data_IF_441099892498
#
_entry.id   IF_441099892498
#
_cell.length_a   1.000
_cell.length_b   1.000
_cell.length_c   1.000
_cell.angle_alpha   90.00
_cell.angle_beta   90.00
_cell.angle_gamma   90.00
#
_symmetry.space_group_name_H-M   'P 1'
#
loop_
_entity.id
_entity.type
_entity.pdbx_description
1 polymer ?
#
# COMPACT_ATOMS: atom_id res chain seq x y z
N UNK A 1 7.87 13.01 14.90
CA UNK A 1 7.99 11.99 16.40
C UNK A 1 8.25 10.70 15.52
N UNK A 2 9.26 10.40 16.08
CA UNK A 2 9.46 8.76 15.70
C UNK A 2 9.20 7.53 16.92
N UNK A 3 8.11 6.78 15.96
CA UNK A 3 7.29 5.83 17.08
C UNK A 3 8.03 4.90 17.21
N UNK A 4 9.44 5.07 18.02
CA UNK A 4 10.15 3.85 18.46
C UNK A 4 9.52 2.72 19.14
N UNK A 5 7.91 2.19 18.38
CA UNK A 5 7.47 1.26 19.08
C UNK A 5 8.35 -0.48 18.88
N UNK A 6 8.66 -1.03 20.06
CA UNK A 6 9.64 -2.47 20.08
C UNK A 6 8.70 -3.61 19.58
N UNK A 7 7.04 -3.18 19.51
CA UNK A 7 6.18 -4.20 19.05
C UNK A 7 6.33 -4.33 17.48
N UNK A 8 6.96 -2.95 16.80
CA UNK A 8 6.80 -2.99 15.09
C UNK A 8 8.47 -2.93 14.56
N UNK A 9 8.79 -4.14 14.49
CA UNK A 9 10.29 -3.99 14.60
C UNK A 9 10.16 -4.35 12.59
N UNK A 10 10.72 -3.60 11.95
CA UNK A 10 11.05 -3.37 10.53
C UNK A 10 11.71 -4.87 10.17
N UNK A 11 11.05 -6.04 9.65
CA UNK A 11 11.78 -7.38 9.67
C UNK A 11 10.32 -8.02 8.67
N UNK A 12 10.70 -8.86 7.50
CA UNK A 12 10.34 -9.62 6.60
C UNK A 12 9.19 -10.60 7.20
N UNK A 13 10.09 -10.79 8.31
CA UNK A 13 9.49 -12.34 8.84
C UNK A 13 8.28 -12.12 10.39
N UNK A 14 9.06 -10.86 10.81
CA UNK A 14 7.92 -10.95 12.14
C UNK A 14 6.13 -10.30 11.82
N UNK A 15 5.57 -10.34 12.23
CA UNK A 15 4.13 -10.41 11.74
C UNK A 15 3.93 -9.40 13.09
N UNK A 16 3.40 -7.91 12.97
CA UNK A 16 3.10 -7.03 13.20
C UNK A 16 1.40 -7.68 14.06
N UNK A 17 1.14 -7.24 15.20
CA UNK A 17 -0.20 -7.04 15.80
C UNK A 17 -1.68 -6.17 14.96
N UNK A 18 -2.11 -6.63 14.62
CA UNK A 18 -3.63 -6.32 13.63
C UNK A 18 -3.86 -5.25 14.51
N UNK A 19 -4.38 -5.33 15.94
CA UNK A 19 -5.28 -4.75 16.78
C UNK A 19 -4.27 -3.43 17.56
N UNK A 20 -2.89 -3.92 17.34
CA UNK A 20 -1.74 -2.02 17.48
C UNK A 20 -2.24 -1.28 16.38
N UNK A 21 -2.11 -2.05 15.35
CA UNK A 21 -1.64 -1.19 14.04
C UNK A 21 -3.04 -0.49 13.45
N UNK A 22 -4.00 -1.13 13.84
CA UNK A 22 -5.49 -0.57 13.75
C UNK A 22 -5.92 0.95 14.53
N UNK A 23 -5.04 0.56 15.66
CA UNK A 23 -5.37 1.42 17.04
C UNK A 23 -4.45 2.54 16.69
N UNK A 24 -3.12 2.77 16.17
CA UNK A 24 -2.72 3.58 15.93
C UNK A 24 -3.06 4.27 14.57
N UNK A 25 -3.20 3.27 13.27
CA UNK A 25 -3.63 3.83 11.73
C UNK A 25 -5.11 5.16 12.19
N UNK A 26 -5.95 4.29 12.81
CA UNK A 26 -7.93 4.86 13.13
C UNK A 26 -7.28 6.31 13.99
N UNK A 27 -6.06 6.07 15.10
CA UNK A 27 -5.73 7.63 15.46
C UNK A 27 -5.16 8.23 14.74
N UNK A 28 -4.75 8.20 13.96
CA UNK A 28 -4.27 8.94 12.82
C UNK A 28 -5.16 9.56 11.96
N UNK A 29 -5.94 8.79 11.10
CA UNK A 29 -7.12 9.16 10.56
C UNK A 29 -7.72 10.07 11.12
N UNK A 30 -8.23 10.33 12.49
CA UNK A 30 -8.91 10.79 13.43
C UNK A 30 -8.45 12.39 13.02
N UNK A 31 -6.90 11.87 14.29
CA UNK A 31 -6.54 13.60 14.52
C UNK A 31 -5.88 14.09 13.14
N UNK A 32 -5.82 13.85 12.17
CA UNK A 32 -5.06 14.64 11.25
C UNK A 32 -6.16 14.62 9.78
N UNK A 33 -7.66 13.89 9.69
CA UNK A 33 -8.79 14.59 9.09
C UNK A 33 -8.59 13.59 7.84
N UNK A 34 -7.40 12.95 7.91
CA UNK A 34 -7.26 12.12 6.47
C UNK A 34 -8.57 11.27 5.81
N UNK A 35 -9.14 11.59 4.32
CA UNK A 35 -10.05 11.60 3.61
C UNK A 35 -9.48 10.39 2.58
N UNK A 36 -8.17 9.78 2.98
CA UNK A 36 -7.72 9.10 2.17
C UNK A 36 -6.22 8.23 2.07
N UNK A 37 -6.63 7.24 2.66
CA UNK A 37 -5.34 6.34 3.20
C UNK A 37 -4.69 4.99 1.78
N UNK A 38 -4.12 4.95 1.52
CA UNK A 38 -3.18 4.37 0.78
C UNK A 38 -2.52 3.27 1.47
N UNK A 39 -2.82 2.02 1.26
CA UNK A 39 -2.10 0.66 1.66
C UNK A 39 -1.64 -0.14 0.84
N UNK A 40 -0.52 -1.50 1.14
CA UNK A 40 -0.38 -3.05 0.52
C UNK A 40 -1.57 -3.29 0.57
N UNK A 41 -1.69 -4.40 -0.67
CA UNK A 41 -2.92 -5.36 -0.33
C UNK A 41 -2.70 -7.06 0.14
N UNK A 42 -3.46 -7.71 0.28
CA UNK A 42 -3.01 -9.08 1.58
C UNK A 42 -1.99 -9.87 1.01
N UNK A 43 -0.99 -9.30 -0.08
CA UNK A 43 0.40 -9.79 -0.67
C UNK A 43 1.98 -9.00 -0.52
N UNK A 44 1.96 -7.88 0.04
CA UNK A 44 2.95 -7.06 0.58
C UNK A 44 3.62 -6.86 -0.51
N UNK A 45 3.01 -6.77 -2.02
CA UNK A 45 3.85 -6.89 -2.90
C UNK A 45 5.07 -7.32 -3.22
N UNK A 46 5.67 -7.96 -2.17
CA UNK A 46 7.14 -9.03 -2.17
C UNK A 46 6.53 -10.17 -1.09
N UNK A 47 5.44 -10.04 -0.27
CA UNK A 47 5.17 -11.05 0.62
C UNK A 47 5.79 -10.70 2.40
N UNK A 48 5.94 -9.25 2.22
CA UNK A 48 6.68 -8.87 3.63
C UNK A 48 5.51 -8.72 4.65
N UNK A 49 5.61 -9.32 5.70
CA UNK A 49 5.05 -9.40 6.52
C UNK A 49 4.65 -8.32 7.24
N UNK A 50 4.82 -7.62 7.27
CA UNK A 50 4.21 -6.03 7.82
C UNK A 50 3.20 -5.31 6.69
N UNK A 51 3.90 -5.20 5.80
CA UNK A 51 3.03 -4.83 4.51
C UNK A 51 1.48 -5.86 4.73
N UNK A 52 1.54 -6.77 5.04
CA UNK A 52 0.55 -7.99 5.29
C UNK A 52 -0.37 -7.75 6.27
N UNK A 53 0.21 -7.21 7.31
CA UNK A 53 -0.48 -7.04 8.29
C UNK A 53 -1.00 -5.76 8.06
N UNK A 54 -0.74 -4.49 8.26
CA UNK A 54 -1.35 -3.42 7.13
C UNK A 54 -2.47 -3.59 6.54
N UNK A 55 -2.55 -4.11 5.85
CA UNK A 55 -3.36 -4.43 4.91
C UNK A 55 -4.60 -5.17 5.80
N UNK A 56 -3.90 -6.25 6.73
CA UNK A 56 -5.41 -7.01 7.35
C UNK A 56 -5.67 -5.80 8.33
N UNK A 57 -4.86 -5.10 9.17
CA UNK A 57 -5.22 -3.95 10.48
C UNK A 57 -6.62 -3.12 9.42
N UNK A 58 -6.20 -2.71 8.16
CA UNK A 58 -7.19 -1.43 7.83
C UNK A 58 -8.27 -2.33 7.32
N UNK A 59 -8.30 -3.63 6.72
CA UNK A 59 -9.28 -4.53 6.27
C UNK A 59 -10.06 -4.85 7.53
N UNK A 60 -9.86 -5.38 8.40
CA UNK A 60 -10.17 -5.02 9.86
C UNK A 60 -11.45 -4.10 10.25
N UNK A 61 -10.51 -2.80 10.27
CA UNK A 61 -11.28 -1.67 10.41
C UNK A 61 -12.19 -1.51 9.50
N UNK A 62 -12.29 -1.15 8.59
CA UNK A 62 -13.19 -1.14 6.91
C UNK A 62 -14.70 -2.05 7.44
N UNK A 63 -14.62 -3.46 7.55
CA UNK A 63 -15.22 -4.39 7.96
C UNK A 63 -15.83 -4.54 9.43
N UNK A 64 -15.18 -3.42 10.11
CA UNK A 64 -15.99 -3.51 11.25
C UNK A 64 -16.87 -2.04 11.42
N UNK A 65 -16.88 -1.23 10.28
CA UNK A 65 -17.09 -0.04 10.37
C UNK A 65 -16.44 0.98 11.15
N UNK A 66 -15.04 1.25 11.25
CA UNK A 66 -14.60 2.01 12.02
C UNK A 66 -13.97 2.86 11.42
N UNK A 67 -13.73 2.88 10.17
CA UNK A 67 -13.31 4.13 9.17
C UNK A 67 -14.30 5.05 9.20
N UNK A 68 -13.99 6.16 9.53
CA UNK A 68 -14.88 7.57 9.36
C UNK A 68 -15.39 7.55 8.24
N UNK A 69 -16.33 8.03 8.34
CA UNK A 69 -17.52 8.55 7.43
C UNK A 69 -16.63 9.46 6.11
N UNK A 70 -16.61 9.34 4.46
CA UNK A 70 -15.48 10.23 3.75
C UNK A 70 -14.17 9.64 3.55
N UNK A 71 -13.92 8.76 4.61
CA UNK A 71 -12.53 8.34 4.48
C UNK A 71 -12.47 6.86 3.28
N UNK A 72 -11.72 7.04 2.15
CA UNK A 72 -11.29 6.06 1.37
C UNK A 72 -10.05 5.15 1.93
N UNK A 73 -10.24 4.10 1.83
CA UNK A 73 -9.06 2.98 1.99
C UNK A 73 -8.91 2.09 0.65
N UNK A 74 -7.71 2.25 0.16
CA UNK A 74 -7.08 1.83 -1.58
C UNK A 74 -5.87 1.01 -1.38
N UNK A 75 -6.17 -0.12 -1.54
CA UNK A 75 -4.71 -1.16 -1.41
C UNK A 75 -4.26 -1.47 -2.90
N UNK A 76 -3.00 -0.93 -3.10
CA UNK A 76 -1.99 -1.16 -4.21
C UNK A 76 -2.11 -2.62 -4.22
N UNK A 77 -1.85 -2.94 -5.48
CA UNK A 77 -2.39 -4.81 -6.30
C UNK A 77 -0.55 -4.71 -6.48
N UNK A 78 -0.88 -6.33 -5.33
CA UNK A 78 0.28 -6.82 -6.16
C UNK A 78 0.31 -7.77 -7.55
N UNK A 79 1.55 -7.27 -8.57
CA UNK A 79 1.40 -8.31 -9.39
C UNK A 79 2.73 -9.42 -9.43
N UNK A 80 2.52 -10.38 -10.08
CA UNK A 80 3.30 -11.54 -10.36
C UNK A 80 4.78 -10.67 -10.93
N UNK A 81 5.74 -11.92 -10.68
CA UNK A 81 6.92 -11.03 -10.63
C UNK A 81 7.28 -10.47 -11.96
N UNK A 82 6.88 -11.51 -13.36
CA UNK A 82 7.06 -11.16 -14.57
C UNK A 82 6.73 -9.46 -15.19
N UNK A 83 4.92 -9.03 -14.84
CA UNK A 83 4.69 -8.04 -14.59
C UNK A 83 5.08 -7.00 -13.66
N UNK A 84 5.71 -7.41 -12.52
CA UNK A 84 6.71 -6.58 -12.17
C UNK A 84 7.71 -5.48 -12.36
N UNK A 85 8.69 -6.19 -13.57
CA UNK A 85 9.70 -6.03 -13.99
C UNK A 85 9.39 -6.08 -15.73
N UNK A 86 8.09 -6.32 -16.56
CA UNK A 86 8.15 -6.27 -17.74
C UNK A 86 8.18 -4.58 -18.27
N UNK A 87 8.39 -3.55 -17.80
CA UNK A 87 8.75 -2.26 -17.33
C UNK A 87 7.74 -1.83 -18.15
N UNK A 88 8.03 -0.67 -19.32
CA UNK A 88 7.16 -0.02 -20.17
C UNK A 88 5.96 -0.82 -20.79
N UNK A 89 6.43 -2.37 -21.32
CA UNK A 89 5.45 -3.25 -21.88
C UNK A 89 4.25 -3.74 -21.06
N UNK A 90 4.26 -3.10 -19.78
CA UNK A 90 3.33 -3.33 -18.55
C UNK A 90 2.04 -2.68 -19.05
N UNK A 91 2.64 -1.64 -19.55
CA UNK A 91 0.77 -0.71 -19.67
C UNK A 91 0.12 -1.02 -20.61
N UNK A 92 -0.04 -1.65 -21.71
CA UNK A 92 -0.72 -2.02 -22.50
C UNK A 92 -1.95 -2.89 -21.86
N UNK A 93 -0.88 -3.80 -20.42
CA UNK A 93 -1.36 -5.12 -20.12
C UNK A 93 -2.37 -4.82 -19.17
N UNK A 94 -1.99 -3.84 -18.35
CA UNK A 94 -2.38 -2.50 -16.70
C UNK A 94 -3.75 -1.98 -17.86
N UNK A 95 -3.87 -1.80 -18.66
CA UNK A 95 -5.04 -1.21 -19.68
C UNK A 95 -6.10 -2.15 -19.98
N UNK A 96 -5.88 -3.98 -19.89
CA UNK A 96 -6.19 -4.49 -20.42
C UNK A 96 -7.17 -5.17 -19.03
N UNK A 97 -7.03 -5.29 -17.78
CA UNK A 97 -6.98 -5.34 -16.54
C UNK A 97 -7.71 -5.24 -15.91
N UNK A 98 -8.88 -5.40 -15.40
CA UNK A 98 -9.50 -4.54 -14.58
C UNK A 98 -9.18 -3.99 -13.03
N UNK A 99 -9.04 -2.64 -12.82
CA UNK A 99 -8.43 -2.10 -11.47
C UNK A 99 -9.88 -0.76 -11.31
N UNK A 100 -10.01 -0.61 -9.86
CA UNK A 100 -10.73 0.55 -9.27
C UNK A 100 -10.51 1.59 -10.32
N UNK A 101 -8.88 1.71 -9.50
CA UNK A 101 -8.19 3.26 -9.77
C UNK A 101 -6.65 2.91 -10.19
N UNK A 102 -6.25 3.43 -11.52
CA UNK A 102 -4.88 3.34 -11.68
C UNK A 102 -4.18 4.98 -11.63
N UNK A 103 -2.77 4.89 -11.46
CA UNK A 103 -2.34 5.99 -11.31
C UNK A 103 -0.94 5.86 -11.98
N UNK A 104 -0.92 6.68 -12.97
CA UNK A 104 0.26 6.75 -14.23
C UNK A 104 1.22 7.88 -13.74
N UNK A 105 2.58 7.39 -13.48
CA UNK A 105 3.52 8.21 -13.13
C UNK A 105 3.90 9.40 -14.48
N UNK A 106 4.21 10.08 -14.58
CA UNK A 106 4.60 11.12 -15.44
C UNK A 106 6.08 11.28 -15.02
N UNK A 107 7.05 12.10 -16.13
CA UNK A 107 8.31 11.97 -15.75
C UNK A 107 9.13 12.88 -14.81
N UNK A 108 8.43 13.75 -14.46
CA UNK A 108 8.88 14.78 -13.32
C UNK A 108 8.94 13.41 -11.56
N UNK A 109 7.71 13.00 -11.88
CA UNK A 109 7.52 12.27 -10.76
C UNK A 109 8.27 10.88 -10.01
N UNK A 110 8.32 10.19 -11.61
CA UNK A 110 9.55 9.40 -11.72
C UNK A 110 11.08 9.96 -10.96
N UNK A 111 11.44 11.19 -11.48
CA UNK A 111 12.57 11.72 -11.39
C UNK A 111 12.37 12.35 -9.88
N UNK A 112 11.73 12.48 -9.19
CA UNK A 112 11.18 12.63 -8.00
C UNK A 112 10.97 11.42 -6.78
N UNK A 113 10.74 10.31 -7.35
CA UNK A 113 10.89 8.97 -7.07
C UNK A 113 12.10 8.40 -6.88
N UNK A 114 12.81 8.06 -7.61
CA UNK A 114 13.96 7.69 -8.05
C UNK A 114 14.96 8.44 -7.29
N UNK A 115 15.00 10.19 -6.84
CA UNK A 115 15.70 10.59 -6.21
C UNK A 115 15.57 10.44 -4.78
N UNK A 116 14.41 10.21 -4.06
CA UNK A 116 14.07 9.78 -2.98
C UNK A 116 14.91 8.48 -2.54
N UNK A 117 14.46 7.32 -3.50
CA UNK A 117 15.42 6.20 -3.39
C UNK A 117 16.71 6.21 -3.19
N UNK A 118 17.57 6.97 -4.07
CA UNK A 118 18.90 6.97 -4.39
C UNK A 118 19.44 8.06 -2.66
N UNK A 119 18.15 8.75 -2.20
CA UNK A 119 18.67 9.33 -0.41
C UNK A 119 19.34 8.43 0.43
N UNK A 120 18.35 6.90 0.45
CA UNK A 120 18.76 6.28 1.21
C UNK A 120 19.72 4.83 0.64
N UNK A 121 20.98 5.50 0.45
CA UNK A 121 21.98 4.52 -0.01
C UNK A 121 22.27 3.09 0.70
N UNK A 122 22.00 3.20 2.31
CA UNK A 122 22.36 2.18 3.06
C UNK A 122 21.24 0.80 2.55
N UNK A 123 20.03 1.36 2.20
CA UNK A 123 18.91 0.50 1.64
C UNK A 123 18.96 -0.09 0.52
N UNK A 124 19.91 0.48 -0.58
CA UNK A 124 19.49 0.89 -2.15
C UNK A 124 20.71 -0.43 -2.48
N UNK A 125 20.25 -1.97 -1.76
CA UNK A 125 20.86 -2.78 -2.57
C UNK A 125 20.83 -2.96 -3.80
N UNK A 126 21.81 -3.91 -4.81
CA UNK A 126 22.05 -3.82 -6.09
C UNK A 126 20.84 -4.42 -7.10
N UNK A 127 19.47 -5.22 -6.09
CA UNK A 127 18.39 -5.35 -6.97
C UNK A 127 17.54 -4.79 -7.38
N UNK A 128 17.66 -3.29 -6.27
CA UNK A 128 16.59 -1.84 -6.30
C UNK A 128 16.86 -0.92 -6.76
N UNK A 129 18.35 -1.26 -7.75
CA UNK A 129 18.36 -0.56 -8.83
C UNK A 129 17.84 -0.85 -9.83
N UNK A 130 17.58 -2.43 -10.20
CA UNK A 130 16.75 -3.50 -10.99
C UNK A 130 15.36 -2.47 -10.74
N UNK A 131 15.01 -2.45 -9.74
CA UNK A 131 13.58 -2.04 -9.35
C UNK A 131 13.21 -0.80 -9.70
N UNK A 132 14.26 0.50 -9.76
CA UNK A 132 13.50 1.22 -10.36
C UNK A 132 13.43 1.57 -11.81
N UNK A 133 14.79 0.85 -12.39
CA UNK A 133 14.29 0.45 -14.16
C UNK A 133 13.43 -0.10 -14.37
N UNK A 134 13.37 -0.85 -13.89
CA UNK A 134 12.07 -1.79 -14.57
C UNK A 134 11.43 -2.16 -14.05
N UNK A 135 10.91 -1.49 -13.08
CA UNK A 135 9.10 -2.19 -11.99
C UNK A 135 8.48 -1.27 -12.65
N UNK A 136 7.54 -2.29 -12.89
CA UNK A 136 6.04 -1.34 -12.97
C UNK A 136 5.33 -0.14 -12.06
N UNK A 137 6.19 -0.62 -10.94
CA UNK A 137 5.53 0.43 -9.75
C UNK A 137 6.01 1.71 -9.57
N UNK A 138 7.17 1.54 -10.78
CA UNK A 138 8.33 3.04 -11.08
C UNK A 138 7.02 3.76 -12.01
N UNK A 139 6.17 3.35 -12.98
CA UNK A 139 5.72 3.99 -14.08
C UNK A 139 4.20 3.84 -13.88
N UNK A 140 3.38 2.42 -13.14
CA UNK A 140 2.12 2.58 -13.37
C UNK A 140 1.58 1.69 -11.99
N UNK A 141 0.51 2.26 -10.97
CA UNK A 141 0.33 1.90 -9.83
C UNK A 141 -1.39 1.38 -9.62
N UNK A 142 -1.99 0.50 -9.87
CA UNK A 142 -3.10 0.08 -9.67
C UNK A 142 -3.58 -0.53 -8.80
N UNK A 143 -4.91 0.31 -8.26
CA UNK A 143 -5.28 0.16 -6.57
C UNK A 143 -6.64 -0.32 -7.05
N UNK A 144 -7.64 -1.05 -5.85
CA UNK A 144 -8.58 -1.43 -5.17
C UNK A 144 -9.18 -1.29 -4.10
N UNK A 145 -10.40 -0.93 -3.72
CA UNK A 145 -11.63 -0.16 -2.51
C UNK A 145 -11.17 -1.22 -2.03
N UNK A 146 -10.74 -1.28 -0.52
CA UNK A 146 -11.05 -2.15 0.74
C UNK A 146 -12.62 -2.05 0.70
N UNK A 147 -13.45 -2.88 0.44
CA UNK A 147 -14.87 -2.20 0.70
C UNK A 147 -15.06 -2.37 2.05
N UNK A 148 -16.08 -1.34 2.69
CA UNK A 148 -16.47 -1.20 3.66
C UNK A 148 -17.73 -1.98 4.00
N UNK A 149 -17.97 -3.24 4.90
CA UNK A 149 -19.02 -4.10 5.10
C UNK A 149 -19.79 -2.92 5.61
N UNK A 150 -20.80 -2.55 4.89
CA UNK A 150 -21.90 -1.35 5.14
C UNK A 150 -22.78 -2.74 6.45
N UNK A 151 -22.68 -1.73 7.63
CA UNK A 151 -23.27 -2.03 8.68
C UNK A 151 -24.86 -2.32 8.38
N UNK A 152 -25.46 -3.68 8.52
CA UNK A 152 -26.48 -4.30 8.26
C UNK A 152 -27.21 -3.50 9.19
N UNK A 153 -28.29 -2.80 8.46
CA UNK A 153 -29.07 -2.33 9.15
C UNK A 153 -30.19 -3.37 9.47
N UNK A 154 -30.39 -3.77 10.71
CA UNK A 154 -31.60 -4.19 11.05
C UNK A 154 -32.80 -3.45 11.69
N UNK A 155 -33.49 -3.20 10.62
CA UNK A 155 -35.00 -2.40 11.02
C UNK A 155 -35.18 -3.44 11.81
N UNK A 156 -36.02 -3.14 12.90
CA UNK A 156 -36.91 -3.38 13.47
C UNK A 156 -38.21 -2.47 13.58
#
# INVERSE_FOLDING_TARGET
MCLCFRELLDDPKVEWNIHIISSLVLKQINTSSINMVLTFDGRGVSGHANHVAIYHSLSYLASSGKIPDGCCVLSLETVNVIRKYLSVLELPISWLCESDISFLIDSEEYRQAKRAMLCHRSQLLWFRHLYLLFSRYMLINTFRVISQEAKHWKIY
#
